data_IF_585771239928
#
_entry.id   IF_585771239928
#
_cell.length_a   1.000
_cell.length_b   1.000
_cell.length_c   1.000
_cell.angle_alpha   90.00
_cell.angle_beta   90.00
_cell.angle_gamma   90.00
#
_symmetry.space_group_name_H-M   'P 1'
#
loop_
_entity.id
_entity.type
_entity.pdbx_description
1 polymer ?
#
# COMPACT_ATOMS: atom_id res chain seq x y z
N UNK A 1 -9.07 2.04 13.99
CA UNK A 1 -8.30 2.74 12.83
C UNK A 1 -8.28 2.23 11.37
N UNK A 2 -8.68 2.37 10.29
CA UNK A 2 -8.51 1.15 9.35
C UNK A 2 -7.41 1.92 8.42
N UNK A 3 -6.79 0.22 8.21
CA UNK A 3 -5.24 0.49 7.06
C UNK A 3 -5.49 -0.34 6.30
N UNK A 4 -5.42 0.26 4.84
CA UNK A 4 -5.31 -0.46 3.71
C UNK A 4 -3.70 -1.58 3.14
N UNK A 5 -4.17 -2.73 2.97
CA UNK A 5 -2.31 -3.12 2.88
C UNK A 5 -2.39 -3.81 1.72
N UNK A 6 -1.63 -3.37 0.46
CA UNK A 6 -1.89 -3.87 -0.60
C UNK A 6 -0.68 -4.72 -1.12
N UNK A 7 -0.76 -6.14 -1.67
CA UNK A 7 0.49 -6.89 -1.43
C UNK A 7 -0.21 -8.03 -2.14
N UNK A 8 0.58 -8.53 -3.05
CA UNK A 8 0.33 -9.79 -4.30
C UNK A 8 0.58 -11.38 -3.70
N UNK A 9 1.62 -11.30 -2.57
CA UNK A 9 2.12 -12.43 -2.49
C UNK A 9 0.71 -13.09 -0.95
N UNK A 10 -0.34 -13.76 -1.30
CA UNK A 10 -1.27 -14.00 -0.62
C UNK A 10 -0.88 -14.60 0.67
N UNK A 11 0.79 -14.95 0.88
CA UNK A 11 1.01 -15.34 2.30
C UNK A 11 1.18 -14.24 3.08
N UNK A 12 2.08 -13.64 2.38
CA UNK A 12 2.24 -12.63 3.22
C UNK A 12 1.61 -11.08 3.32
N UNK A 13 0.36 -11.15 2.50
CA UNK A 13 -0.42 -9.61 2.92
C UNK A 13 -1.45 -10.80 4.23
N UNK A 14 -1.85 -11.92 4.08
CA UNK A 14 -2.72 -12.61 5.10
C UNK A 14 -1.76 -12.49 6.23
N UNK A 15 -0.48 -12.60 6.46
CA UNK A 15 0.08 -12.43 7.36
C UNK A 15 0.62 -11.24 7.84
N UNK A 16 0.41 -9.82 6.92
CA UNK A 16 0.52 -8.44 7.65
C UNK A 16 -0.86 -8.28 7.83
N UNK A 17 -1.70 -8.76 7.60
CA UNK A 17 -3.42 -8.50 8.04
C UNK A 17 -3.40 -8.98 9.12
N UNK A 18 -3.26 -10.28 9.73
CA UNK A 18 -3.49 -10.81 10.84
C UNK A 18 -2.81 -10.21 12.11
N UNK A 19 -1.64 -9.86 11.84
CA UNK A 19 -0.62 -9.19 12.42
C UNK A 19 -1.17 -7.79 13.00
N UNK A 20 -1.78 -7.27 11.90
CA UNK A 20 -2.23 -5.84 12.10
C UNK A 20 -3.90 -6.00 13.02
N UNK A 21 -4.74 -7.14 12.19
CA UNK A 21 -6.05 -6.91 12.88
C UNK A 21 -5.45 -7.57 14.72
N UNK A 22 -4.37 -8.13 14.59
CA UNK A 22 -4.37 -8.87 16.30
C UNK A 22 -4.03 -7.25 17.12
N UNK A 23 -3.24 -6.55 16.29
CA UNK A 23 -3.00 -5.09 16.96
C UNK A 23 -4.17 -4.33 17.24
N UNK A 24 -5.33 -4.60 16.63
CA UNK A 24 -6.82 -3.79 17.22
C UNK A 24 -6.86 -2.82 15.76
N UNK A 25 -6.49 -3.23 14.61
CA UNK A 25 -6.46 -2.24 13.41
C UNK A 25 -7.74 -2.88 12.71
N UNK A 26 -8.52 -2.53 11.98
CA UNK A 26 -9.39 -2.66 11.00
C UNK A 26 -8.57 -2.86 9.33
N UNK A 27 -8.19 -3.83 8.91
CA UNK A 27 -7.82 -3.92 7.81
C UNK A 27 -8.48 -4.74 6.19
N UNK A 28 -8.23 -3.92 5.68
CA UNK A 28 -8.34 -4.09 4.14
C UNK A 28 -7.50 -4.55 2.89
N UNK A 29 -7.51 -5.52 2.20
CA UNK A 29 -6.13 -6.14 2.18
C UNK A 29 -6.44 -6.06 0.16
N UNK A 30 -5.79 -5.71 -0.11
CA UNK A 30 -5.95 -5.30 -1.61
C UNK A 30 -4.84 -6.34 -2.44
N UNK A 31 -5.28 -7.52 -3.28
CA UNK A 31 -4.00 -8.54 -4.26
C UNK A 31 -3.22 -7.27 -5.17
N UNK A 32 -3.26 -6.58 -5.23
CA UNK A 32 -2.74 -5.85 -6.95
C UNK A 32 -2.74 -4.55 -6.69
N UNK A 33 -2.44 -3.95 -7.20
CA UNK A 33 -2.30 -2.30 -7.90
C UNK A 33 -3.91 -1.79 -8.17
N UNK A 34 -4.30 -2.33 -9.04
CA UNK A 34 -6.29 -1.35 -9.19
C UNK A 34 -6.68 -1.70 -8.11
N UNK A 35 -6.67 -2.81 -7.24
CA UNK A 35 -7.43 -2.73 -6.25
C UNK A 35 -7.28 -2.16 -5.11
N UNK A 36 -6.29 -1.74 -5.08
CA UNK A 36 -5.00 -0.79 -3.88
C UNK A 36 -5.75 0.41 -4.29
N UNK A 37 -5.30 1.21 -5.69
CA UNK A 37 -6.06 2.52 -5.90
C UNK A 37 -7.36 2.43 -5.89
N UNK A 38 -7.96 2.03 -6.24
CA UNK A 38 -9.45 2.02 -6.12
C UNK A 38 -10.08 2.26 -4.80
N UNK A 39 -9.44 1.42 -3.61
CA UNK A 39 -10.04 1.41 -2.51
C UNK A 39 -9.30 2.71 -1.47
N UNK A 40 -7.97 2.71 -2.01
CA UNK A 40 -7.63 4.50 -1.12
C UNK A 40 -7.99 5.10 -1.86
N UNK A 41 -8.42 5.29 -2.59
CA UNK A 41 -9.20 6.43 -3.39
C UNK A 41 -10.68 6.71 -3.09
N UNK A 42 -11.69 5.41 -2.70
CA UNK A 42 -12.90 5.66 -1.98
C UNK A 42 -13.05 5.31 -1.23
N UNK A 43 -11.90 5.10 -0.35
CA UNK A 43 -12.19 4.34 0.80
C UNK A 43 -11.59 5.10 2.14
N UNK A 44 -11.86 5.51 3.67
CA UNK A 44 -11.29 6.31 4.46
C UNK A 44 -10.25 5.24 5.06
N UNK A 45 -8.81 5.79 4.90
CA UNK A 45 -8.12 4.76 5.61
C UNK A 45 -7.41 6.03 6.49
N UNK A 46 -6.91 5.25 7.64
CA UNK A 46 -5.84 6.25 8.63
C UNK A 46 -4.68 5.72 8.09
N UNK A 47 -4.04 4.81 7.37
CA UNK A 47 -2.82 4.56 7.19
C UNK A 47 -3.22 3.29 5.69
N UNK A 48 -1.79 3.54 5.07
CA UNK A 48 -1.58 2.12 3.99
C UNK A 48 -0.17 1.51 4.01
N UNK A 49 0.04 0.26 3.62
CA UNK A 49 0.95 -0.78 3.44
C UNK A 49 1.02 -1.29 1.91
N UNK A 50 2.09 -0.75 1.17
CA UNK A 50 2.16 -0.81 0.36
C UNK A 50 3.13 -1.30 0.05
N UNK A 51 3.26 -2.50 -1.16
CA UNK A 51 4.39 -2.89 -2.00
C UNK A 51 4.33 -2.13 -3.22
N UNK A 52 5.91 -1.87 -3.79
CA UNK A 52 5.79 -1.36 -5.09
C UNK A 52 5.68 -2.50 -6.25
N UNK A 53 6.11 -3.61 -6.15
CA UNK A 53 6.13 -4.73 -7.03
C UNK A 53 4.68 -5.46 -7.38
N UNK A 54 4.17 -4.34 -7.59
CA UNK A 54 2.40 -5.08 -7.81
C UNK A 54 1.93 -5.43 -10.04
N UNK A 55 1.54 -6.35 -9.81
CA UNK A 55 0.98 -6.46 -10.91
C UNK A 55 -0.22 -5.09 -11.27
N UNK A 56 -0.17 -5.53 -12.22
CA UNK A 56 -1.63 -4.37 -13.02
C UNK A 56 -1.26 -2.73 -13.14
N UNK A 57 -0.83 -2.61 -11.91
CA UNK A 57 -0.80 -1.06 -11.90
C UNK A 57 0.44 -0.85 -10.65
N UNK A 58 1.98 -0.96 -10.74
CA UNK A 58 2.69 -0.48 -9.69
C UNK A 58 2.57 0.07 -8.47
N UNK A 59 3.25 0.18 -7.32
CA UNK A 59 3.17 0.33 -6.18
C UNK A 59 3.41 2.19 -6.34
N UNK A 60 4.25 2.06 -6.87
CA UNK A 60 4.66 3.80 -7.04
C UNK A 60 3.55 4.98 -7.96
N UNK A 61 2.91 3.66 -9.01
CA UNK A 61 1.90 5.00 -9.58
C UNK A 61 0.57 4.72 -8.71
N UNK A 62 0.53 3.66 -8.17
CA UNK A 62 -0.26 3.93 -6.93
C UNK A 62 -0.68 4.60 -5.99
N UNK A 63 0.75 5.22 -5.25
CA UNK A 63 1.13 6.20 -4.69
C UNK A 63 0.83 7.76 -5.18
N UNK A 64 1.55 7.89 -6.42
CA UNK A 64 1.26 9.07 -7.39
C UNK A 64 -0.29 9.38 -7.36
N UNK A 65 -1.11 8.11 -7.24
CA UNK A 65 -2.54 8.57 -8.14
C UNK A 65 -3.41 8.59 -6.95
N UNK A 66 -3.08 8.00 -5.35
CA UNK A 66 -3.17 8.55 -4.40
C UNK A 66 -3.13 9.87 -3.96
N UNK A 67 -1.95 10.65 -4.06
CA UNK A 67 -1.66 11.92 -4.13
C UNK A 67 -1.85 12.83 -4.63
N UNK A 68 -2.02 12.66 -5.79
CA UNK A 68 -2.20 13.49 -6.84
C UNK A 68 -3.77 13.73 -6.71
N UNK A 69 -4.56 12.49 -6.19
CA UNK A 69 -6.42 12.86 -5.88
C UNK A 69 -6.42 13.51 -4.66
N UNK A 70 -4.85 14.19 -3.76
CA UNK A 70 -5.37 15.00 -2.51
C UNK A 70 -5.69 13.28 -1.59
N UNK A 71 -5.40 12.27 -1.18
CA UNK A 71 -5.23 11.57 -0.37
C UNK A 71 -3.43 11.63 0.35
N UNK A 72 -3.79 11.85 1.27
CA UNK A 72 -2.68 12.33 2.67
C UNK A 72 -2.11 11.11 3.33
N UNK A 73 -2.85 10.37 3.37
CA UNK A 73 -2.85 9.34 4.46
C UNK A 73 -1.40 8.85 4.43
N UNK A 74 -0.81 8.53 5.24
CA UNK A 74 0.58 7.92 6.05
C UNK A 74 0.64 6.82 4.49
N UNK A 75 1.85 6.13 4.53
CA UNK A 75 1.95 5.01 3.72
C UNK A 75 3.85 5.17 3.86
N UNK A 76 3.75 3.57 4.06
CA UNK A 76 4.28 2.37 4.45
C UNK A 76 4.92 1.98 2.94
N UNK A 77 5.99 1.74 2.49
CA UNK A 77 6.77 0.91 1.57
C UNK A 77 7.33 -0.28 1.86
N UNK A 78 6.31 -1.05 1.14
CA UNK A 78 7.02 -2.63 2.13
C UNK A 78 7.70 -3.38 0.57
N UNK A 79 8.55 -4.16 0.37
CA UNK A 79 9.22 -4.61 -0.94
C UNK A 79 9.62 -5.52 -0.43
N UNK A 80 9.49 -6.44 -1.27
CA UNK A 80 10.57 -8.12 -1.25
C UNK A 80 11.78 -7.86 -1.78
N UNK A 81 12.05 -6.21 -2.59
CA UNK A 81 12.90 -6.26 -3.39
C UNK A 81 14.00 -5.26 -2.76
N UNK A 82 14.95 -5.97 -2.65
CA UNK A 82 15.90 -4.65 -2.14
C UNK A 82 17.01 -4.20 -3.51
N UNK A 83 15.87 -3.19 -3.86
CA UNK A 83 16.59 -2.35 -4.95
C UNK A 83 16.73 -1.10 -4.44
N UNK A 84 17.78 -0.22 -4.45
CA UNK A 84 17.85 1.04 -4.13
C UNK A 84 16.88 2.12 -5.13
N UNK A 85 16.81 1.63 -5.95
CA UNK A 85 16.27 2.42 -7.42
C UNK A 85 14.74 2.35 -6.71
N UNK A 86 14.44 1.20 -6.58
CA UNK A 86 13.06 1.72 -6.21
C UNK A 86 12.27 2.29 -4.68
N UNK A 87 13.08 1.51 -4.38
CA UNK A 87 13.09 2.65 -2.84
C UNK A 87 12.81 4.19 -2.87
N UNK A 88 14.38 4.93 -3.65
CA UNK A 88 13.87 6.42 -4.05
C UNK A 88 13.14 6.33 -4.59
N UNK A 89 12.57 5.76 -6.13
CA UNK A 89 11.42 6.13 -6.35
C UNK A 89 10.31 6.21 -5.74
N UNK A 90 9.68 5.21 -4.44
CA UNK A 90 8.93 4.95 -3.64
C UNK A 90 8.54 6.29 -2.65
N UNK A 91 10.18 7.13 -2.36
CA UNK A 91 10.11 8.60 -1.36
C UNK A 91 10.07 9.57 -2.66
N UNK A 92 10.30 9.47 -3.78
CA UNK A 92 9.97 11.06 -4.57
C UNK A 92 8.70 10.87 -5.20
N UNK A 93 7.89 9.50 -5.37
CA UNK A 93 6.55 9.62 -5.23
C UNK A 93 5.38 9.46 -4.20
N UNK A 94 6.31 10.29 -3.09
CA UNK A 94 5.64 10.98 -1.93
C UNK A 94 5.16 9.73 -0.81
N UNK A 95 5.78 8.84 -0.31
CA UNK A 95 5.95 7.90 0.49
C UNK A 95 6.09 8.46 2.33
N UNK A 96 6.12 7.87 2.86
CA UNK A 96 6.29 8.54 4.09
C UNK A 96 7.42 7.25 4.77
#
# INVERSE_FOLDING_TARGET
MRVLVVEDDPDLGRQLSDALTQAGYAVDLAPDGEEGHFLGDTEPYDAAVLDLGLPKLDGVRVLEKWRSSGKDMPVLILTARDRWSEKVAGFDAGAD
#
